data_IF_384757475752
#
_entry.id   IF_384757475752
#
_cell.length_a   1.000
_cell.length_b   1.000
_cell.length_c   1.000
_cell.angle_alpha   90.00
_cell.angle_beta   90.00
_cell.angle_gamma   90.00
#
_symmetry.space_group_name_H-M   'P 1'
#
loop_
_entity.id
_entity.type
_entity.pdbx_description
1 polymer ?
#
# COMPACT_ATOMS: atom_id res chain seq x y z
N UNK A 1 -23.90 -11.64 -14.16
CA UNK A 1 -23.82 -10.58 -12.76
C UNK A 1 -22.34 -10.75 -12.27
N UNK A 2 -21.57 -9.68 -12.64
CA UNK A 2 -19.93 -9.78 -11.94
C UNK A 2 -20.50 -9.28 -10.14
N UNK A 3 -19.90 -10.54 -9.63
CA UNK A 3 -19.91 -10.14 -8.08
C UNK A 3 -18.80 -9.24 -7.91
N UNK A 4 -19.23 -8.26 -6.75
CA UNK A 4 -18.39 -7.31 -5.62
C UNK A 4 -18.95 -7.39 -4.67
N UNK A 5 -17.77 -6.73 -4.11
CA UNK A 5 -17.45 -6.54 -2.81
C UNK A 5 -17.07 -4.94 -2.20
N UNK A 6 -17.17 -4.53 -1.03
CA UNK A 6 -17.04 -2.93 -0.93
C UNK A 6 -15.70 -2.86 -0.42
N UNK A 7 -14.68 -1.83 -1.05
CA UNK A 7 -13.61 -1.47 -0.66
C UNK A 7 -13.63 -0.21 0.29
N UNK A 8 -12.62 -0.28 1.43
CA UNK A 8 -12.63 0.95 2.16
C UNK A 8 -10.68 0.91 2.25
N UNK A 9 -10.52 2.46 2.14
CA UNK A 9 -9.15 2.59 1.89
C UNK A 9 -8.82 3.81 3.05
N UNK A 10 -8.46 4.01 4.28
CA UNK A 10 -8.41 4.60 5.50
C UNK A 10 -7.19 4.88 5.82
N UNK A 11 -6.73 5.87 5.92
CA UNK A 11 -4.82 6.60 6.90
C UNK A 11 -5.65 6.76 8.32
N UNK A 12 -4.45 7.35 9.00
CA UNK A 12 -5.29 7.50 10.59
C UNK A 12 -5.75 9.14 10.21
N UNK A 13 -5.59 9.70 9.59
CA UNK A 13 -6.50 11.19 10.07
C UNK A 13 -7.93 11.44 8.70
N UNK A 14 -7.89 10.19 8.29
CA UNK A 14 -9.01 10.26 6.74
C UNK A 14 -8.99 9.22 6.44
N UNK A 15 -10.84 9.36 5.47
CA UNK A 15 -11.02 7.83 4.79
C UNK A 15 -10.56 8.66 2.97
N UNK A 16 -9.79 8.07 2.35
CA UNK A 16 -8.85 7.95 1.13
C UNK A 16 -9.60 7.92 0.15
N UNK A 17 -10.38 6.37 0.19
CA UNK A 17 -11.43 5.78 -1.07
C UNK A 17 -12.25 4.87 -0.42
N UNK A 18 -13.35 4.93 -0.81
CA UNK A 18 -14.17 3.94 -0.92
C UNK A 18 -15.17 3.40 -1.52
N UNK A 19 -15.92 2.06 -1.57
CA UNK A 19 -16.41 1.85 -3.08
C UNK A 19 -16.83 0.68 -3.05
N UNK A 20 -17.29 0.51 -4.76
CA UNK A 20 -17.62 -1.11 -4.98
C UNK A 20 -16.34 -1.71 -6.07
N UNK A 21 -16.05 -2.55 -5.59
CA UNK A 21 -14.77 -2.99 -6.33
C UNK A 21 -15.38 -4.45 -7.17
N UNK A 22 -14.37 -5.11 -7.93
CA UNK A 22 -14.48 -6.91 -8.57
C UNK A 22 -13.31 -6.84 -8.00
N UNK A 23 -12.05 -6.91 -8.14
CA UNK A 23 -10.97 -6.83 -7.23
C UNK A 23 -10.01 -5.86 -7.14
N UNK A 24 -9.44 -6.19 -5.96
CA UNK A 24 -8.08 -5.19 -5.39
C UNK A 24 -7.05 -6.53 -4.80
N UNK A 25 -6.40 -5.64 -5.81
CA UNK A 25 -4.41 -6.51 -5.32
C UNK A 25 -3.92 -5.85 -4.39
N UNK A 26 -3.47 -6.63 -3.63
CA UNK A 26 -3.14 -6.23 -2.06
C UNK A 26 -1.70 -6.05 -1.82
N UNK A 27 -0.79 -4.96 -1.59
CA UNK A 27 0.98 -5.69 -1.65
C UNK A 27 0.85 -5.75 -0.15
N UNK A 28 0.66 -7.07 -0.27
CA UNK A 28 1.21 -8.01 1.73
C UNK A 28 2.69 -8.18 1.46
N UNK A 29 2.69 -7.93 2.88
CA UNK A 29 4.12 -8.20 3.53
C UNK A 29 4.64 -9.45 3.46
N UNK A 30 4.28 -10.63 2.86
CA UNK A 30 4.25 -11.96 1.93
C UNK A 30 4.01 -12.02 0.76
N UNK A 31 3.65 -11.03 0.06
CA UNK A 31 3.42 -11.18 -1.47
C UNK A 31 2.36 -10.71 -1.48
N UNK A 32 1.48 -10.41 -2.76
CA UNK A 32 0.46 -9.76 -3.49
C UNK A 32 -1.06 -10.76 -3.20
N UNK A 33 -1.80 -10.40 -2.62
CA UNK A 33 -2.80 -11.06 -2.64
C UNK A 33 -4.05 -10.33 -3.63
N UNK A 34 -4.91 -10.99 -4.03
CA UNK A 34 -5.81 -10.43 -5.08
C UNK A 34 -7.13 -10.73 -4.10
N UNK A 35 -7.87 -10.21 -3.79
CA UNK A 35 -9.09 -10.29 -3.02
C UNK A 35 -10.60 -9.96 -4.13
N UNK A 36 -11.24 -11.19 -4.36
CA UNK A 36 -12.74 -10.45 -4.82
C UNK A 36 -13.97 -11.32 -3.84
N UNK A 37 -14.96 -10.88 -4.37
CA UNK A 37 -16.25 -11.52 -3.88
C UNK A 37 -15.89 -12.88 -3.44
N UNK A 38 -15.95 -13.41 -2.24
CA UNK A 38 -16.11 -14.56 -1.87
C UNK A 38 -15.01 -15.17 -1.01
N UNK A 39 -14.24 -14.17 -1.09
CA UNK A 39 -12.89 -14.54 -0.27
C UNK A 39 -13.21 -14.87 0.60
N UNK A 40 -11.89 -15.77 1.70
CA UNK A 40 -12.15 -16.65 2.84
C UNK A 40 -11.47 -15.46 4.16
N UNK A 41 -11.97 -14.88 4.88
CA UNK A 41 -11.21 -14.47 5.85
C UNK A 41 -9.81 -14.62 5.54
N UNK A 42 -9.48 -13.18 5.68
CA UNK A 42 -7.48 -13.13 5.71
C UNK A 42 -7.40 -11.63 6.30
N UNK A 43 -6.28 -11.48 7.55
CA UNK A 43 -5.78 -10.39 7.76
C UNK A 43 -4.52 -10.57 6.95
N UNK A 44 -3.52 -9.65 6.21
CA UNK A 44 -2.45 -9.78 6.12
C UNK A 44 -1.83 -7.73 6.22
N UNK A 45 -0.87 -7.90 7.08
CA UNK A 45 -0.27 -6.77 6.89
C UNK A 45 0.73 -6.46 5.12
N UNK A 46 0.84 -4.95 5.63
CA UNK A 46 1.32 -4.34 4.28
C UNK A 46 2.34 -3.63 3.79
N UNK A 47 3.17 -4.39 3.03
CA UNK A 47 4.44 -3.93 2.20
C UNK A 47 4.27 -2.12 1.94
N UNK A 48 4.97 -1.54 1.28
CA UNK A 48 5.18 -0.42 0.66
C UNK A 48 5.31 -0.49 -0.90
N UNK A 49 3.75 -0.24 -1.26
CA UNK A 49 3.52 -0.60 -2.62
C UNK A 49 2.02 -0.75 -3.31
N UNK A 50 1.66 -0.84 -4.43
CA UNK A 50 0.81 -0.62 -4.82
C UNK A 50 -0.61 -1.05 -4.89
N UNK A 51 -1.40 -0.28 -4.08
CA UNK A 51 -2.79 -1.01 -3.97
C UNK A 51 -4.03 -0.60 -5.32
N UNK A 52 -4.35 -1.74 -6.20
CA UNK A 52 -4.77 -1.57 -7.33
C UNK A 52 -5.76 -2.14 -7.12
N UNK A 53 -6.92 -1.37 -7.04
CA UNK A 53 -8.53 -1.63 -7.47
C UNK A 53 -9.37 -1.29 -8.59
N UNK A 54 -9.85 -2.40 -8.76
CA UNK A 54 -10.82 -2.50 -10.11
C UNK A 54 -12.09 -2.69 -9.75
N UNK A 55 -12.79 -1.71 -10.26
CA UNK A 55 -14.59 -1.16 -9.96
C UNK A 55 -15.37 -1.54 -11.17
N UNK A 56 -16.39 -1.37 -10.93
CA UNK A 56 -17.38 -1.11 -12.14
C UNK A 56 -16.82 -0.33 -13.16
N UNK A 57 -16.88 0.72 -13.10
CA UNK A 57 -16.48 1.76 -13.70
C UNK A 57 -14.84 2.54 -14.15
N UNK A 58 -14.06 1.47 -13.28
CA UNK A 58 -12.74 1.75 -13.91
C UNK A 58 -11.76 1.02 -12.59
N UNK A 59 -10.75 1.45 -12.97
CA UNK A 59 -9.40 0.96 -12.06
C UNK A 59 -8.76 2.41 -11.51
N UNK A 60 -8.39 2.20 -10.75
CA UNK A 60 -7.22 3.20 -9.22
C UNK A 60 -6.38 2.34 -8.64
N UNK A 61 -5.72 3.21 -8.54
CA UNK A 61 -3.78 2.87 -8.04
C UNK A 61 -3.75 3.80 -6.72
N UNK A 62 -2.98 3.15 -6.02
CA UNK A 62 -2.82 3.76 -4.33
C UNK A 62 -1.76 3.53 -4.14
N UNK A 63 -0.62 4.85 -4.23
CA UNK A 63 0.62 3.70 -2.89
C UNK A 63 0.29 4.06 -1.48
N UNK A 64 0.58 2.50 -0.80
CA UNK A 64 0.39 2.58 0.09
C UNK A 64 1.56 2.40 0.98
N UNK A 65 2.11 2.25 2.14
CA UNK A 65 3.02 2.27 3.23
C UNK A 65 2.57 1.93 4.85
N UNK A 66 2.92 0.44 5.06
CA UNK A 66 2.73 0.17 6.12
C UNK A 66 1.00 0.01 6.28
N UNK A 67 0.82 -0.80 7.73
CA UNK A 67 -0.80 -0.79 7.94
C UNK A 67 -0.92 -2.43 7.98
N UNK A 68 -2.64 -2.67 7.32
CA UNK A 68 -3.15 -3.84 7.37
C UNK A 68 -4.04 -3.79 6.55
N UNK A 69 -4.32 -5.01 6.14
CA UNK A 69 -5.61 -5.15 5.10
C UNK A 69 -6.68 -6.27 5.64
N UNK A 70 -7.45 -5.95 5.97
CA UNK A 70 -8.69 -7.17 6.80
C UNK A 70 -9.47 -7.59 5.23
N UNK A 71 -9.76 -8.53 5.14
CA UNK A 71 -9.89 -9.38 4.03
C UNK A 71 -11.60 -10.28 4.25
N UNK A 72 -12.78 -10.00 3.73
CA UNK A 72 -13.89 -11.30 3.94
C UNK A 72 -14.53 -11.06 3.01
N UNK A 73 -15.29 -12.00 2.87
CA UNK A 73 -15.95 -12.40 1.52
C UNK A 73 -17.25 -11.27 0.92
N UNK A 74 -17.63 -10.01 1.93
CA UNK A 74 -18.22 -8.87 1.19
C UNK A 74 -17.20 -7.68 0.80
N UNK A 75 -16.10 -7.85 1.73
CA UNK A 75 -15.18 -6.56 1.36
C UNK A 75 -13.90 -6.40 1.91
N UNK A 76 -12.94 -5.54 1.82
CA UNK A 76 -11.58 -5.24 1.94
C UNK A 76 -11.72 -4.07 2.60
N UNK A 77 -11.32 -3.64 3.70
CA UNK A 77 -10.95 -2.73 4.11
C UNK A 77 -9.36 -2.51 4.69
N UNK A 78 -8.80 -2.03 3.95
CA UNK A 78 -7.46 -1.36 4.67
C UNK A 78 -6.91 0.01 5.08
N UNK A 79 -6.28 -0.40 6.32
CA UNK A 79 -5.70 0.50 6.82
C UNK A 79 -4.13 1.09 6.86
N UNK A 80 -3.66 1.60 6.28
CA UNK A 80 -2.31 1.93 5.53
C UNK A 80 -2.24 3.20 6.24
N UNK A 81 -0.43 3.45 6.96
CA UNK A 81 0.34 4.15 7.45
C UNK A 81 -0.38 5.97 6.87
N UNK A 82 0.41 5.73 5.65
CA UNK A 82 0.10 6.23 4.52
C UNK A 82 -0.29 5.81 2.95
N UNK A 83 -0.87 6.38 2.66
CA UNK A 83 -2.05 5.83 1.29
C UNK A 83 -1.82 7.95 0.31
N UNK A 84 -1.97 7.59 -0.90
CA UNK A 84 -2.07 8.31 -1.45
C UNK A 84 -2.49 7.90 -3.53
N UNK A 85 -3.50 8.46 -3.85
CA UNK A 85 -3.57 8.14 -5.30
C UNK A 85 -2.77 8.04 -5.84
N UNK A 86 -2.22 7.47 -6.92
CA UNK A 86 -1.33 7.11 -7.48
C UNK A 86 -1.12 8.75 -8.36
N UNK A 87 -2.13 9.13 -9.16
CA UNK A 87 -1.91 10.19 -9.47
C UNK A 87 -1.57 12.12 -8.74
N UNK A 88 -1.65 11.58 -7.65
CA UNK A 88 -1.42 12.95 -6.90
C UNK A 88 0.23 12.57 -5.94
N UNK A 89 0.94 11.72 -6.81
CA UNK A 89 2.13 10.95 -6.11
C UNK A 89 3.30 12.00 -6.96
N UNK A 90 3.90 13.03 -6.23
CA UNK A 90 4.77 13.15 -6.73
C UNK A 90 6.40 13.11 -6.55
N UNK A 91 7.29 13.49 -7.14
CA UNK A 91 8.53 13.32 -6.63
C UNK A 91 9.14 13.87 -5.72
N UNK A 92 8.48 15.39 -5.12
CA UNK A 92 8.80 15.46 -3.66
C UNK A 92 8.52 15.19 -2.51
N UNK A 93 6.96 14.34 -2.94
CA UNK A 93 6.13 13.64 -1.83
C UNK A 93 6.74 12.53 -1.48
N UNK A 94 6.98 11.29 -2.51
CA UNK A 94 7.93 9.92 -2.91
C UNK A 94 8.93 10.54 -1.90
N UNK A 95 10.18 11.61 -1.95
CA UNK A 95 11.08 11.56 -1.77
C UNK A 95 11.06 11.61 -0.25
N UNK A 96 10.21 12.41 0.29
CA UNK A 96 10.17 12.78 1.93
C UNK A 96 9.77 11.39 2.27
N UNK A 97 8.60 10.68 1.81
CA UNK A 97 8.48 9.37 2.08
C UNK A 97 9.76 8.42 2.11
N UNK A 98 10.65 8.13 1.29
CA UNK A 98 12.01 7.94 1.33
C UNK A 98 13.04 7.98 2.54
N UNK A 99 12.80 9.43 2.53
CA UNK A 99 13.73 10.14 3.54
C UNK A 99 13.25 9.11 5.45
N UNK A 100 12.05 9.57 4.91
CA UNK A 100 11.08 9.23 6.60
C UNK A 100 11.59 7.56 6.77
N UNK A 101 11.84 6.78 5.82
CA UNK A 101 12.06 5.77 6.09
C UNK A 101 13.85 4.90 6.17
N UNK A 102 14.50 6.20 5.37
CA UNK A 102 15.83 5.90 5.95
C UNK A 102 16.05 6.70 7.01
N UNK A 103 15.76 7.54 7.28
CA UNK A 103 15.87 8.00 9.03
C UNK A 103 14.95 6.56 9.96
N UNK A 104 14.44 6.02 9.93
CA UNK A 104 13.92 5.06 10.55
C UNK A 104 14.84 3.82 10.37
N UNK A 105 15.72 3.70 9.51
CA UNK A 105 16.30 2.71 9.31
C UNK A 105 17.97 2.92 9.98
N UNK A 106 18.46 4.21 10.20
CA UNK A 106 19.24 4.39 10.33
C UNK A 106 19.35 4.91 11.90
N UNK A 107 18.20 5.36 12.69
CA UNK A 107 17.48 5.12 14.18
C UNK A 107 17.10 3.73 14.56
N UNK A 108 17.49 2.91 13.43
CA UNK A 108 16.51 1.27 14.55
C UNK A 108 18.14 0.44 15.05
N UNK A 109 17.65 -0.28 16.18
CA UNK A 109 18.59 -0.91 16.46
C UNK A 109 17.86 -2.49 17.26
N UNK A 110 18.46 -2.93 17.12
CA UNK A 110 18.67 -4.90 17.45
C UNK A 110 17.85 -5.22 16.52
N UNK A 111 16.47 -6.20 17.01
CA UNK A 111 16.04 -6.45 16.22
C UNK A 111 15.08 -5.62 14.70
N UNK A 112 15.34 -4.57 15.30
CA UNK A 112 14.60 -3.33 14.25
C UNK A 112 14.94 -2.89 12.85
N UNK A 113 16.15 -3.64 12.93
CA UNK A 113 17.81 -3.26 12.09
C UNK A 113 16.87 -3.62 10.20
N UNK A 114 16.69 -5.12 10.51
CA UNK A 114 16.42 -6.30 9.49
C UNK A 114 14.70 -5.54 8.68
N UNK A 115 13.80 -5.04 10.11
CA UNK A 115 12.10 -4.67 9.17
C UNK A 115 12.68 -3.10 8.49
N UNK A 116 13.41 -2.43 9.38
CA UNK A 116 13.76 -1.34 8.60
C UNK A 116 14.50 -1.11 7.30
N UNK A 117 15.41 -2.01 7.21
CA UNK A 117 15.77 -2.14 6.10
C UNK A 117 15.11 -2.85 4.66
N UNK A 118 14.12 -3.63 5.48
CA UNK A 118 13.36 -4.03 4.47
C UNK A 118 12.53 -3.11 4.29
N UNK A 119 11.71 -2.69 5.00
CA UNK A 119 10.89 -1.06 4.32
C UNK A 119 11.66 -0.42 3.83
N UNK A 120 12.56 0.03 3.59
CA UNK A 120 13.07 0.73 3.31
C UNK A 120 13.34 0.13 1.35
N UNK A 121 13.94 -0.72 1.05
CA UNK A 121 14.26 -1.49 -0.05
C UNK A 121 12.50 -1.01 -0.40
N UNK A 122 11.40 -1.50 0.20
CA UNK A 122 10.44 -2.08 -0.67
C UNK A 122 9.76 -0.51 -1.10
N UNK A 123 10.18 0.47 -0.46
CA UNK A 123 9.71 1.85 -0.83
C UNK A 123 10.54 2.41 -1.88
N UNK A 124 11.86 1.42 -1.80
CA UNK A 124 12.68 2.03 -3.27
C UNK A 124 12.03 1.40 -4.13
N UNK A 125 11.88 0.06 -4.20
CA UNK A 125 10.83 -0.45 -5.32
C UNK A 125 9.60 -0.04 -5.91
N UNK A 126 8.66 0.90 -4.90
CA UNK A 126 7.73 1.39 -5.44
C UNK A 126 8.41 2.37 -6.38
N UNK A 127 9.07 3.02 -5.85
CA UNK A 127 9.40 4.31 -7.03
C UNK A 127 9.71 4.27 -7.97
N UNK A 128 10.73 2.77 -8.14
CA UNK A 128 10.66 2.46 -10.08
C UNK A 128 9.62 2.31 -10.38
N UNK A 129 8.48 1.28 -9.67
CA UNK A 129 7.23 0.45 -10.20
C UNK A 129 6.48 1.68 -10.53
N UNK A 130 6.39 2.53 -10.32
CA UNK A 130 5.63 4.00 -10.52
C UNK A 130 6.21 4.85 -11.18
N UNK A 131 7.28 4.73 -11.57
CA UNK A 131 8.40 6.03 -12.56
C UNK A 131 9.07 7.01 -11.69
N UNK A 132 9.33 7.15 -10.38
CA UNK A 132 9.73 8.30 -9.90
C UNK A 132 11.13 7.68 -9.86
N UNK A 133 12.24 8.47 -9.00
CA UNK A 133 13.40 8.26 -9.36
C UNK A 133 13.92 7.69 -7.58
N UNK A 134 14.33 6.51 -7.68
CA UNK A 134 14.52 5.69 -6.48
C UNK A 134 15.84 6.21 -5.48
N UNK A 135 16.85 6.97 -6.35
CA UNK A 135 17.61 6.98 -5.75
C UNK A 135 17.99 8.18 -4.65
N UNK A 136 16.91 8.56 -4.61
CA UNK A 136 16.89 9.82 -3.32
C UNK A 136 17.23 9.40 -1.90
N UNK A 137 17.35 7.97 -1.77
CA UNK A 137 17.89 7.29 -0.40
C UNK A 137 19.66 7.69 -0.49
N UNK A 138 19.98 8.53 -1.43
CA UNK A 138 21.23 8.84 -1.61
C UNK A 138 21.92 10.24 -0.87
N UNK A 139 20.26 10.77 -0.75
CA UNK A 139 20.39 12.80 -0.22
C UNK A 139 20.97 12.75 0.85
#
# INVERSE_FOLDING_TARGET
MADTLTFSLVSPERSVASGVATEVRIPGSEGDLTAMAGHVPTITTLRPGVLHVKGPDGEDDYVVTGGFAEISAEGVTVLAERSLHQKDMTQDIFTDWVKDAKAAHENASGDAVDAAAKLLADMVAVGTHIGLDPNVANL
#
